data_IF_793117726380
#
_entry.id   IF_793117726380
#
_cell.length_a   1.000
_cell.length_b   1.000
_cell.length_c   1.000
_cell.angle_alpha   90.00
_cell.angle_beta   90.00
_cell.angle_gamma   90.00
#
_symmetry.space_group_name_H-M   'P 1'
#
loop_
_entity.id
_entity.type
_entity.pdbx_description
1 polymer ?
#
# COMPACT_ATOMS: atom_id res chain seq x y z
N UNK A 1 1.07 -0.42 -3.76
CA UNK A 1 0.82 -0.30 -5.15
C UNK A 1 0.63 0.62 -5.60
N UNK A 2 1.20 0.68 -7.07
CA UNK A 2 1.38 1.59 -7.59
C UNK A 2 1.12 1.48 -8.84
N UNK A 3 1.21 2.26 -10.21
CA UNK A 3 1.33 2.37 -11.44
C UNK A 3 2.95 2.37 -11.38
N UNK A 4 3.41 1.84 -12.34
CA UNK A 4 4.61 1.70 -12.85
C UNK A 4 5.23 2.86 -13.06
N UNK A 5 5.05 3.71 -14.02
CA UNK A 5 5.07 4.92 -14.28
C UNK A 5 5.36 5.91 -13.47
N UNK A 6 5.06 5.89 -11.95
CA UNK A 6 5.07 6.69 -11.22
C UNK A 6 6.91 6.19 -10.50
N UNK A 7 6.76 5.09 -10.74
CA UNK A 7 8.13 4.74 -9.97
C UNK A 7 9.15 5.75 -10.18
N UNK A 8 9.67 5.94 -11.22
CA UNK A 8 11.13 7.21 -11.12
C UNK A 8 11.15 8.58 -10.30
N UNK A 9 9.54 8.99 -10.31
CA UNK A 9 9.53 10.20 -9.03
C UNK A 9 9.83 9.76 -8.17
N UNK A 10 9.11 8.66 -7.39
CA UNK A 10 8.84 8.07 -5.91
C UNK A 10 10.44 7.85 -5.87
N UNK A 11 11.33 7.15 -6.66
CA UNK A 11 12.80 7.06 -6.62
C UNK A 11 13.42 8.48 -6.18
N UNK A 12 13.17 9.25 -7.04
CA UNK A 12 14.10 10.30 -6.68
C UNK A 12 13.20 11.18 -5.33
N UNK A 13 12.03 11.17 -5.30
CA UNK A 13 11.65 12.47 -4.24
C UNK A 13 10.92 11.54 -2.55
N UNK A 14 10.89 10.21 -3.19
CA UNK A 14 9.99 9.56 -1.78
C UNK A 14 8.73 9.31 -2.12
N UNK A 15 7.67 8.56 -1.39
CA UNK A 15 6.00 8.41 -1.39
C UNK A 15 6.00 10.20 -0.39
N UNK A 16 4.88 10.64 -1.17
CA UNK A 16 3.90 11.81 -0.61
C UNK A 16 2.87 11.46 -0.72
N UNK A 17 2.24 12.03 0.42
CA UNK A 17 0.92 12.40 0.25
C UNK A 17 0.21 13.17 -0.81
N UNK A 18 -0.96 13.11 -1.40
CA UNK A 18 -1.50 13.98 -2.45
C UNK A 18 -1.66 15.65 -1.63
N UNK A 19 -1.64 16.02 -1.05
CA UNK A 19 -1.65 17.39 -0.35
C UNK A 19 -0.05 17.62 -0.06
N UNK A 20 0.74 16.86 -0.67
CA UNK A 20 1.91 17.79 -0.14
C UNK A 20 2.40 18.52 -1.65
N UNK A 21 3.48 19.50 -1.59
CA UNK A 21 3.88 19.98 -2.29
C UNK A 21 4.71 19.61 -3.17
N UNK A 22 5.32 17.99 -2.71
CA UNK A 22 6.33 17.50 -3.41
C UNK A 22 5.25 16.65 -4.09
N UNK A 23 4.46 16.24 -5.12
CA UNK A 23 3.13 16.20 -5.75
C UNK A 23 3.85 15.63 -7.29
N UNK A 24 4.02 14.52 -7.74
CA UNK A 24 4.42 14.29 -9.43
C UNK A 24 2.94 14.95 -10.02
N UNK A 25 3.08 15.91 -10.90
CA UNK A 25 2.64 16.39 -11.50
C UNK A 25 1.45 15.20 -12.70
N UNK A 26 2.41 14.44 -13.22
CA UNK A 26 1.96 12.80 -13.68
C UNK A 26 1.68 12.12 -13.20
N UNK A 27 1.40 11.87 -11.76
CA UNK A 27 0.89 11.06 -11.01
C UNK A 27 -0.53 9.95 -11.82
N UNK A 28 -0.10 8.89 -12.13
CA UNK A 28 -1.34 8.18 -12.16
C UNK A 28 -1.38 7.42 -11.44
N UNK A 29 -2.95 7.83 -11.23
CA UNK A 29 -3.98 7.42 -9.90
C UNK A 29 -4.90 6.06 -10.79
N UNK A 30 -4.55 5.24 -9.68
CA UNK A 30 -5.03 3.34 -9.73
C UNK A 30 -6.18 3.12 -8.63
N UNK A 31 -5.93 4.47 -7.71
CA UNK A 31 -6.83 4.01 -6.62
C UNK A 31 -8.27 4.24 -6.88
N UNK A 32 -8.95 3.62 -5.73
CA UNK A 32 -10.72 4.31 -5.86
C UNK A 32 -10.65 6.15 -5.70
N UNK A 33 -11.54 6.82 -6.42
CA UNK A 33 -11.62 8.27 -6.71
C UNK A 33 -12.53 8.65 -5.20
N UNK A 34 -13.48 8.04 -4.79
CA UNK A 34 -14.48 8.27 -4.02
C UNK A 34 -14.02 7.83 -2.62
N UNK A 35 -12.97 6.66 -2.54
CA UNK A 35 -12.58 6.20 -1.30
C UNK A 35 -11.50 7.14 -0.69
N UNK A 36 -10.56 7.65 -2.10
CA UNK A 36 -9.88 8.46 -1.52
C UNK A 36 -10.18 10.06 -1.16
N UNK A 37 -11.31 10.66 -1.77
CA UNK A 37 -12.20 11.43 -1.40
C UNK A 37 -12.72 11.53 0.07
N UNK A 38 -12.91 10.20 0.37
CA UNK A 38 -13.52 9.91 2.00
C UNK A 38 -12.70 9.74 2.91
N UNK A 39 -11.89 9.19 2.55
CA UNK A 39 -10.31 9.65 3.54
C UNK A 39 -9.91 11.28 4.06
N UNK A 40 -10.34 12.33 3.13
CA UNK A 40 -9.59 13.69 3.33
C UNK A 40 -10.19 13.65 4.61
N UNK A 41 -11.96 13.42 4.76
CA UNK A 41 -13.01 13.79 6.50
C UNK A 41 -12.76 12.96 7.07
N UNK A 42 -12.08 11.65 7.28
CA UNK A 42 -11.83 10.57 8.24
C UNK A 42 -11.10 10.68 8.95
N UNK A 43 -11.37 11.03 10.01
CA UNK A 43 -9.86 11.25 11.35
C UNK A 43 -9.81 10.00 11.60
N UNK A 44 -8.51 9.77 11.82
CA UNK A 44 -7.89 8.71 12.58
C UNK A 44 -7.91 8.86 14.21
N UNK A 45 -8.54 8.02 14.66
CA UNK A 45 -9.02 7.32 16.40
C UNK A 45 -8.14 6.90 16.88
N UNK A 46 -6.44 7.61 16.82
CA UNK A 46 -5.31 7.51 17.91
C UNK A 46 -4.56 8.68 17.94
N UNK A 47 -4.00 9.26 18.90
CA UNK A 47 -3.26 10.22 18.66
C UNK A 47 -2.42 10.42 20.28
N UNK A 48 -1.50 10.57 19.78
CA UNK A 48 -0.53 10.60 18.46
C UNK A 48 -0.75 9.23 17.60
N UNK A 49 -1.06 9.22 16.41
CA UNK A 49 -1.09 10.03 15.83
C UNK A 49 -2.32 10.32 15.17
N UNK A 50 -2.78 12.13 15.51
CA UNK A 50 -3.55 12.58 14.68
C UNK A 50 -4.10 12.87 13.47
N UNK A 51 -4.91 13.92 13.14
CA UNK A 51 -5.01 14.14 11.54
C UNK A 51 -6.32 13.02 10.67
N UNK A 52 -5.82 13.20 9.59
CA UNK A 52 -7.22 12.73 8.59
C UNK A 52 -6.59 11.80 7.88
N UNK A 53 -7.21 10.13 7.64
CA UNK A 53 -6.95 9.31 6.58
C UNK A 53 -5.99 9.89 5.55
N UNK A 54 -6.86 10.64 4.74
CA UNK A 54 -6.11 11.56 3.50
C UNK A 54 -4.43 12.22 4.19
N UNK A 55 -3.89 12.29 5.11
CA UNK A 55 -2.81 12.89 5.44
C UNK A 55 -1.69 11.29 5.15
N UNK A 56 -2.38 10.27 5.11
CA UNK A 56 -1.35 8.83 5.74
C UNK A 56 -1.67 7.95 3.78
N UNK A 57 0.39 7.64 3.81
CA UNK A 57 0.50 6.83 2.77
C UNK A 57 0.06 5.22 3.62
N UNK A 58 -0.68 4.71 2.71
CA UNK A 58 -1.19 3.10 3.48
C UNK A 58 -0.48 2.34 2.57
N UNK A 59 0.22 1.12 3.84
CA UNK A 59 0.59 0.00 3.09
C UNK A 59 -0.23 -1.07 3.63
N UNK A 60 -0.78 -2.03 2.44
CA UNK A 60 -1.36 -3.27 3.03
C UNK A 60 0.05 -3.77 3.89
N UNK A 61 -0.75 -4.68 4.43
CA UNK A 61 0.70 -5.94 5.50
C UNK A 61 0.49 -6.93 4.15
N UNK A 62 -0.70 -7.37 3.25
CA UNK A 62 -0.38 -8.53 2.45
C UNK A 62 -0.61 -8.06 0.87
N UNK A 63 -0.25 -9.28 -0.16
CA UNK A 63 -0.78 -9.01 -1.19
C UNK A 63 -2.42 -8.91 -1.66
N UNK A 64 -2.71 -9.27 -2.82
CA UNK A 64 -3.72 -9.63 -3.51
C UNK A 64 -5.21 -8.62 -2.84
N UNK A 65 -4.50 -7.04 -2.63
CA UNK A 65 -5.52 -6.23 -2.01
C UNK A 65 -7.12 -5.92 -2.31
N UNK A 66 -8.09 -5.30 -2.09
CA UNK A 66 -9.48 -5.42 -2.94
C UNK A 66 -9.17 -4.58 -4.24
N UNK A 67 -8.13 -3.57 -3.59
CA UNK A 67 -7.80 -2.45 -4.76
C UNK A 67 -6.96 -2.99 -6.16
N UNK A 68 -6.54 -4.04 -6.03
CA UNK A 68 -5.84 -4.92 -7.09
C UNK A 68 -7.46 -5.63 -7.89
N UNK A 69 -8.13 -6.00 -7.06
CA UNK A 69 -9.05 -7.14 -7.75
C UNK A 69 -10.44 -5.60 -8.55
N UNK A 70 -10.31 -4.95 -8.05
CA UNK A 70 -11.26 -3.93 -8.06
C UNK A 70 -10.74 -3.63 -9.69
N UNK A 71 -9.62 -3.40 -9.82
CA UNK A 71 -8.34 -2.81 -10.94
C UNK A 71 -8.58 -3.78 -11.74
N UNK A 72 -8.25 -4.95 -11.86
CA UNK A 72 -8.55 -6.44 -12.48
C UNK A 72 -10.34 -6.55 -13.09
N UNK A 73 -10.84 -6.80 -12.04
CA UNK A 73 -12.46 -6.67 -12.85
C UNK A 73 -13.37 -5.62 -13.53
N UNK A 74 -13.04 -4.29 -13.59
CA UNK A 74 -13.52 -3.45 -13.32
C UNK A 74 -14.78 -2.47 -12.03
N UNK A 75 -14.43 -3.38 -11.38
CA UNK A 75 -15.76 -3.44 -9.93
C UNK A 75 -15.98 -1.94 -9.67
N UNK A 76 -16.79 -1.78 -9.31
CA UNK A 76 -17.21 -0.45 -8.69
C UNK A 76 -16.72 1.05 -9.86
N UNK A 77 -16.68 0.68 -11.30
CA UNK A 77 -16.44 1.51 -12.14
C UNK A 77 -14.70 2.10 -12.03
N UNK A 78 -14.24 1.18 -11.49
CA UNK A 78 -12.58 1.54 -11.09
C UNK A 78 -12.10 0.82 -12.62
N UNK A 79 -11.24 1.89 -13.02
CA UNK A 79 -10.63 1.46 -14.61
C UNK A 79 -9.67 0.34 -14.54
N UNK A 80 -10.07 -0.82 -15.45
CA UNK A 80 -9.65 -1.87 -16.07
C UNK A 80 -8.34 -1.48 -16.34
N UNK A 81 -7.26 -2.14 -15.99
CA UNK A 81 -5.70 -1.97 -16.04
C UNK A 81 -5.14 -3.70 -15.69
N UNK A 82 -3.84 -4.38 -17.33
CA UNK A 82 -3.38 -5.10 -16.87
C UNK A 82 -2.41 -5.08 -15.18
N UNK A 83 -2.56 -6.36 -14.81
CA UNK A 83 -1.66 -6.50 -13.41
C UNK A 83 -0.33 -6.14 -13.66
N UNK A 84 0.46 -6.16 -15.03
CA UNK A 84 1.85 -5.98 -15.14
C UNK A 84 2.28 -3.84 -15.18
N UNK A 85 0.66 -3.36 -15.51
CA UNK A 85 1.06 -2.02 -15.01
C UNK A 85 1.23 -1.82 -13.73
N UNK A 86 1.31 -2.09 -13.28
CA UNK A 86 1.42 -2.33 -11.42
C UNK A 86 2.26 -3.01 -10.69
N UNK A 87 3.03 -2.34 -10.04
CA UNK A 87 4.00 -2.66 -8.84
C UNK A 87 4.02 -2.54 -7.65
N UNK A 88 4.55 -3.52 -6.67
CA UNK A 88 4.57 -2.96 -4.98
C UNK A 88 5.95 -2.18 -4.93
N UNK A 89 5.60 -1.33 -4.48
CA UNK A 89 6.68 -0.80 -3.37
C UNK A 89 6.65 -1.12 -2.00
N UNK A 90 8.10 -1.96 -1.21
CA UNK A 90 7.74 -2.77 -0.64
C UNK A 90 8.46 -2.00 0.50
N UNK A 91 8.26 -1.90 2.01
CA UNK A 91 8.89 -1.22 3.16
C UNK A 91 8.87 -2.35 4.25
N UNK A 92 10.01 -2.70 4.98
CA UNK A 92 10.26 -3.05 6.33
C UNK A 92 9.99 -2.11 7.44
N UNK A 93 8.69 -2.84 8.22
CA UNK A 93 8.63 -1.56 9.13
C UNK A 93 9.44 -1.00 10.29
N UNK A 94 10.30 -1.95 10.13
CA UNK A 94 11.27 -1.30 11.26
C UNK A 94 11.88 -0.31 10.68
N UNK A 95 12.30 -0.12 9.08
CA UNK A 95 12.97 1.06 8.68
C UNK A 95 12.12 1.81 8.57
N UNK A 96 10.29 1.86 8.54
CA UNK A 96 10.01 3.20 8.61
C UNK A 96 9.45 3.77 9.93
N UNK A 97 9.71 2.47 10.87
CA UNK A 97 9.15 3.21 11.84
C UNK A 97 10.52 4.04 12.61
N UNK A 98 12.06 3.68 12.14
CA UNK A 98 13.40 4.65 12.27
C UNK A 98 13.23 5.36 11.91
N UNK A 99 12.90 5.83 10.59
CA UNK A 99 12.98 7.00 9.48
C UNK A 99 11.49 7.92 9.43
N UNK A 100 10.03 7.43 10.11
CA UNK A 100 9.25 8.02 10.19
C UNK A 100 8.55 8.35 11.16
N UNK A 101 8.38 9.81 11.82
CA UNK A 101 8.24 9.79 13.32
C UNK A 101 6.51 9.99 13.41
N UNK A 102 5.66 9.59 12.33
CA UNK A 102 4.36 9.65 12.89
C UNK A 102 3.94 8.41 12.12
N UNK A 103 3.22 7.22 12.43
CA UNK A 103 2.57 6.55 12.43
C UNK A 103 1.73 5.85 13.16
N UNK A 104 0.84 4.65 12.18
CA UNK A 104 -0.24 4.14 13.02
C UNK A 104 -0.21 2.94 12.16
N UNK A 105 -1.08 2.13 12.88
CA UNK A 105 -1.49 0.99 11.77
C UNK A 105 -3.35 0.56 12.35
N UNK A 106 -3.65 -0.43 11.68
CA UNK A 106 -4.93 -0.88 11.86
C UNK A 106 -4.71 -2.27 11.63
N UNK A 107 -6.07 -2.92 12.85
CA UNK A 107 -6.14 -4.51 12.40
C UNK A 107 -7.37 -4.42 11.69
N UNK A 108 -7.80 -3.95 10.99
CA UNK A 108 -8.38 -3.94 9.69
C UNK A 108 -9.06 -2.74 8.91
N UNK A 109 -9.88 -2.51 7.64
CA UNK A 109 -10.05 -1.31 7.25
C UNK A 109 -10.57 -0.38 8.12
N UNK A 110 -9.63 0.68 7.85
CA UNK A 110 -9.38 1.82 9.04
C UNK A 110 -10.87 2.15 8.66
N UNK A 111 -11.58 3.11 7.80
CA UNK A 111 -13.15 3.05 8.00
C UNK A 111 -13.89 2.52 8.86
N UNK A 112 -13.79 1.24 9.16
CA UNK A 112 -15.46 0.35 9.83
C UNK A 112 -14.88 0.67 11.63
N UNK A 113 -16.34 0.50 11.98
CA UNK A 113 -16.30 0.74 13.49
C UNK A 113 -15.59 0.47 14.13
N UNK A 114 -15.25 -1.25 14.16
CA UNK A 114 -14.82 -2.05 14.84
C UNK A 114 -13.24 -2.46 14.20
N UNK A 115 -12.63 -1.50 13.96
CA UNK A 115 -11.40 -1.64 14.02
C UNK A 115 -10.58 -0.61 14.48
N UNK A 116 -9.72 -1.39 15.55
CA UNK A 116 -8.90 -0.26 16.21
C UNK A 116 -7.53 0.05 15.18
N UNK A 117 -7.06 1.17 15.64
CA UNK A 117 -5.71 1.90 15.59
C UNK A 117 -4.74 1.63 16.59
N UNK A 118 -3.06 1.69 16.16
CA UNK A 118 -2.31 1.27 16.90
C UNK A 118 -1.15 2.03 15.95
N UNK A 119 -0.17 2.26 17.44
CA UNK A 119 1.21 3.31 17.39
C UNK A 119 2.11 2.74 17.95
N UNK A 120 2.39 1.16 18.65
CA UNK A 120 3.61 0.74 19.30
C UNK A 120 3.64 -0.19 18.14
N UNK A 121 5.04 -0.73 17.46
CA UNK A 121 5.16 -2.34 16.70
C UNK A 121 5.14 -3.03 17.92
N UNK A 122 4.90 -3.49 19.64
CA UNK A 122 4.56 -4.68 19.97
C UNK A 122 2.70 -5.08 19.79
N UNK A 123 2.35 -3.73 19.58
CA UNK A 123 0.55 -4.27 19.33
C UNK A 123 0.65 -5.08 18.03
N UNK A 124 1.77 -5.13 17.01
CA UNK A 124 1.64 -6.21 15.78
C UNK A 124 0.64 -7.21 16.10
N UNK A 125 0.83 -8.28 17.38
CA UNK A 125 -0.18 -9.20 17.61
C UNK A 125 -1.49 -8.99 17.38
N UNK A 126 -2.06 -7.47 17.04
CA UNK A 126 -3.34 -7.51 16.89
C UNK A 126 -3.66 -8.10 15.76
N UNK A 127 -2.63 -8.06 14.37
CA UNK A 127 -3.19 -8.26 13.06
C UNK A 127 -3.05 -9.51 12.73
N UNK A 128 -4.07 -10.21 11.97
CA UNK A 128 -4.45 -11.20 11.72
C UNK A 128 -3.49 -11.47 10.21
N UNK A 129 -2.07 -12.03 11.31
CA UNK A 129 -1.45 -12.23 9.94
C UNK A 129 -1.67 -13.54 8.79
N UNK A 130 -2.13 -14.54 9.72
CA UNK A 130 -2.66 -15.39 8.29
C UNK A 130 -3.87 -14.95 7.60
N UNK A 131 -4.95 -13.83 7.86
CA UNK A 131 -6.20 -13.26 6.85
C UNK A 131 -5.57 -12.77 6.50
N UNK A 132 -4.37 -11.82 6.07
CA UNK A 132 -3.72 -10.82 5.55
C UNK A 132 -3.25 -11.02 4.92
N UNK A 133 -2.47 -12.43 4.70
CA UNK A 133 -1.49 -13.15 3.50
C UNK A 133 -2.33 -13.98 2.53
N UNK A 134 -3.52 -14.10 2.91
CA UNK A 134 -4.62 -15.12 2.25
C UNK A 134 -4.66 -14.35 0.77
N UNK A 135 -5.69 -15.43 -0.41
CA UNK A 135 -6.27 -14.48 -1.40
C UNK A 135 -7.21 -13.68 -1.44
N UNK A 136 -7.97 -14.82 -0.66
CA UNK A 136 -9.89 -14.80 -0.45
C UNK A 136 -9.98 -13.22 0.36
N UNK A 137 -11.22 -12.75 -0.11
CA UNK A 137 -11.44 -11.69 0.60
C UNK A 137 -12.94 -11.62 1.38
N UNK A 138 -13.60 -12.67 0.52
CA UNK A 138 -15.03 -12.54 1.38
C UNK A 138 -15.29 -13.08 2.86
N UNK A 139 -15.99 -13.15 3.39
CA UNK A 139 -16.34 -13.49 4.60
C UNK A 139 -16.80 -15.39 4.55
N UNK A 140 -16.89 -16.00 5.27
CA UNK A 140 -17.28 -17.20 5.27
C UNK A 140 -17.78 -17.92 7.04
N UNK A 141 -18.35 -18.89 6.83
CA UNK A 141 -19.06 -19.27 8.23
C UNK A 141 -17.53 -19.77 9.41
N UNK A 142 -16.96 -19.59 9.38
CA UNK A 142 -15.39 -19.88 9.78
C UNK A 142 -14.74 -18.30 9.87
N UNK A 143 -14.82 -17.60 9.05
CA UNK A 143 -14.37 -16.35 8.98
C UNK A 143 -15.71 -15.21 9.03
N UNK A 144 -16.05 -14.73 9.65
CA UNK A 144 -17.30 -13.89 9.55
C UNK A 144 -17.09 -12.12 9.28
N UNK A 145 -15.61 -12.20 10.00
CA UNK A 145 -14.92 -10.30 9.68
C UNK A 145 -13.20 -10.76 8.74
N UNK A 146 -13.45 -11.68 8.08
CA UNK A 146 -12.22 -11.58 7.29
C UNK A 146 -11.98 -10.83 6.37
N UNK A 147 -12.79 -10.27 5.44
CA UNK A 147 -12.95 -8.93 4.97
C UNK A 147 -12.41 -7.51 5.51
N UNK A 148 -12.41 -7.74 6.73
CA UNK A 148 -12.80 -6.36 7.08
C UNK A 148 -11.11 -6.16 7.66
N UNK A 149 -10.49 -7.48 8.54
CA UNK A 149 -9.14 -7.80 9.13
C UNK A 149 -7.80 -8.11 7.90
N UNK A 150 -8.37 -8.37 7.05
CA UNK A 150 -7.51 -8.36 5.15
C UNK A 150 -6.98 -7.12 5.17
N UNK A 151 -7.89 -6.20 5.62
CA UNK A 151 -7.36 -4.87 5.04
C UNK A 151 -6.53 -4.04 5.89
N UNK A 152 -6.80 -4.61 7.17
CA UNK A 152 -5.29 -4.17 8.11
C UNK A 152 -4.11 -3.31 6.90
N UNK A 153 -4.29 -2.24 7.48
CA UNK A 153 -3.12 -1.28 6.58
C UNK A 153 -2.08 -0.54 7.69
N UNK A 154 -0.81 -0.63 7.71
CA UNK A 154 0.43 0.06 7.74
C UNK A 154 0.04 1.66 7.69
N UNK A 155 0.24 2.95 8.19
CA UNK A 155 -0.17 4.03 7.64
C UNK A 155 1.11 5.12 7.90
N UNK A 156 1.50 5.56 7.01
CA UNK A 156 2.57 6.61 7.47
C UNK A 156 2.17 8.00 7.04
N UNK A 157 2.53 9.29 8.30
CA UNK A 157 2.09 10.22 7.91
C UNK A 157 2.56 11.13 6.99
N UNK A 158 2.37 12.00 6.15
CA UNK A 158 3.39 13.11 5.57
C UNK A 158 4.22 12.30 4.52
N UNK A 159 5.08 11.34 4.81
CA UNK A 159 5.90 11.07 3.73
C UNK A 159 6.75 9.90 3.98
N UNK A 160 7.00 9.29 3.04
CA UNK A 160 8.16 7.82 3.53
C UNK A 160 9.44 8.33 2.41
N UNK A 161 10.50 8.53 3.41
CA UNK A 161 11.35 8.12 2.17
C UNK A 161 12.25 7.13 1.61
N UNK A 162 12.56 7.38 0.52
CA UNK A 162 13.56 6.47 -0.30
C UNK A 162 13.78 5.04 0.27
N UNK A 163 15.04 5.85 1.07
CA UNK A 163 15.67 4.77 1.89
C UNK A 163 14.99 3.91 2.64
N UNK A 164 13.85 3.98 2.62
CA UNK A 164 13.03 3.06 3.53
C UNK A 164 11.95 1.95 2.57
N UNK A 165 12.40 1.91 1.26
CA UNK A 165 12.38 1.08 0.15
C UNK A 165 13.09 -0.02 -0.15
N UNK A 166 12.75 -1.09 0.71
CA UNK A 166 13.31 -2.48 0.81
C UNK A 166 13.13 -3.21 -0.38
N UNK A 167 12.49 -3.32 -0.91
CA UNK A 167 12.42 -3.85 -2.76
C UNK A 167 11.45 -3.27 -3.10
N UNK A 168 10.75 -3.78 -4.87
CA UNK A 168 10.00 -3.62 -5.37
C UNK A 168 9.73 -4.89 -6.06
N UNK A 169 8.37 -5.13 -5.87
CA UNK A 169 7.39 -6.42 -6.77
C UNK A 169 6.77 -5.96 -7.81
N UNK A 170 6.96 -6.70 -8.75
CA UNK A 170 6.84 -7.01 -10.08
C UNK A 170 5.94 -8.16 -10.88
N UNK A 171 4.93 -7.75 -11.52
CA UNK A 171 4.57 -9.36 -11.78
C UNK A 171 4.96 -10.24 -13.17
N UNK A 172 5.72 -9.34 -13.56
CA UNK A 172 6.56 -10.21 -14.94
C UNK A 172 7.84 -9.78 -15.16
N UNK A 173 9.08 -10.82 -16.15
CA UNK A 173 10.18 -10.44 -16.16
C UNK A 173 10.64 -8.83 -16.85
N UNK A 174 9.31 -8.65 -17.63
CA UNK A 174 9.81 -7.58 -18.39
C UNK A 174 9.41 -6.94 -17.87
N UNK A 175 8.45 -6.15 -16.79
CA UNK A 175 8.44 -5.34 -15.74
C UNK A 175 9.46 -5.46 -14.81
N UNK A 176 10.32 -6.35 -14.56
CA UNK A 176 11.27 -6.66 -13.63
C UNK A 176 12.52 -5.55 -14.99
N UNK A 177 13.18 -5.91 -15.81
CA UNK A 177 14.08 -4.92 -16.70
C UNK A 177 13.67 -3.55 -17.15
N UNK A 178 12.37 -3.06 -17.10
CA UNK A 178 12.14 -2.07 -17.08
C UNK A 178 11.94 -1.68 -15.59
N UNK A 179 12.15 -1.70 -14.51
CA UNK A 179 12.47 -1.06 -13.39
C UNK A 179 14.05 -1.42 -13.52
N UNK A 180 15.21 -2.54 -13.39
CA UNK A 180 16.38 -2.38 -13.50
C UNK A 180 16.86 -1.32 -13.80
N UNK A 181 16.33 -0.96 -14.96
CA UNK A 181 16.72 0.66 -15.86
C UNK A 181 16.26 2.08 -15.28
N UNK A 182 15.37 2.15 -14.78
CA UNK A 182 15.06 3.29 -13.80
C UNK A 182 16.15 2.97 -12.92
N UNK A 183 16.15 2.07 -11.78
CA UNK A 183 17.22 1.84 -10.56
C UNK A 183 18.97 1.98 -11.39
N UNK A 184 19.13 1.89 -12.63
CA UNK A 184 20.93 1.66 -12.95
C UNK A 184 20.74 3.22 -13.22
N UNK A 185 19.74 3.81 -14.08
CA UNK A 185 19.55 5.44 -14.01
C UNK A 185 19.59 6.21 -12.70
N UNK A 186 19.04 6.13 -11.78
CA UNK A 186 19.21 6.29 -10.56
C UNK A 186 20.57 6.33 -10.02
N UNK A 187 21.18 5.64 -10.37
CA UNK A 187 22.25 5.04 -8.83
C UNK A 187 21.47 4.25 -7.74
N UNK A 188 20.13 3.61 -7.40
CA UNK A 188 20.30 3.00 -6.69
C UNK A 188 19.56 1.71 -6.47
N UNK A 189 20.49 1.05 -5.57
CA UNK A 189 20.26 -0.59 -5.46
C UNK A 189 18.93 -1.05 -4.66
N UNK A 190 17.80 -1.43 -5.03
CA UNK A 190 16.73 -2.03 -4.76
C UNK A 190 16.72 -3.42 -4.95
N UNK A 191 16.25 -4.44 -4.47
CA UNK A 191 16.01 -5.98 -5.20
C UNK A 191 14.99 -5.96 -5.58
N UNK A 192 14.66 -6.38 -6.54
CA UNK A 192 13.44 -6.73 -7.40
C UNK A 192 13.16 -7.89 -7.39
N UNK A 193 11.98 -8.02 -7.03
CA UNK A 193 11.17 -9.82 -7.19
C UNK A 193 10.02 -10.16 -7.90
N UNK A 194 10.23 -10.51 -8.94
CA UNK A 194 9.27 -11.06 -9.75
C UNK A 194 8.10 -12.08 -9.00
N UNK A 195 6.80 -11.73 -9.04
CA UNK A 195 5.77 -12.83 -8.38
C UNK A 195 5.36 -13.83 -8.96
N UNK A 196 6.30 -14.73 -9.19
CA UNK A 196 6.44 -16.16 -9.74
C UNK A 196 5.04 -17.24 -9.29
N UNK A 197 4.95 -17.16 -7.42
CA UNK A 197 4.02 -17.29 -7.30
C UNK A 197 2.62 -16.66 -6.89
N UNK A 198 2.50 -16.13 -7.48
CA UNK A 198 0.85 -15.23 -7.45
C UNK A 198 0.84 -15.20 -5.65
N UNK A 199 1.84 -14.99 -5.40
CA UNK A 199 1.96 -14.08 -3.61
C UNK A 199 1.03 -12.67 -4.01
N UNK A 200 1.05 -11.77 -4.66
CA UNK A 200 0.58 -10.48 -4.76
C UNK A 200 -0.10 -10.15 -6.16
N UNK A 201 0.39 -10.79 -7.14
CA UNK A 201 -0.90 -10.74 -7.88
C UNK A 201 -1.60 -12.02 -8.74
N UNK A 202 -2.37 -11.60 -9.17
CA UNK A 202 -3.35 -12.80 -9.57
C UNK A 202 -2.76 -13.73 -10.71
N UNK A 203 -3.34 -14.60 -10.83
CA UNK A 203 -3.11 -15.50 -12.31
C UNK A 203 -3.89 -14.89 -13.26
#
# INVERSE_FOLDING_TARGET
MIHYSNLEFILKHGLYTKNSRMKDPEYINIGDIQLIEQRQNFHVRIDPPGGDLGDYIPFYFGGHSPMLLNIKTGYRGIRKRPQDELIYIVCRIKDIVAQCPAWCFTDGHAKNKLTEFYNDIKDLTHVDWEVVCTQFWGNDEANMDRMRRKQAEFLVKDCVPVSCVAGIIVKTADREAYVKTILSRLSIEIPIYVDSKNNYFYP
#
